data_IF_211382846048
#
_entry.id   IF_211382846048
#
_cell.length_a   1.000
_cell.length_b   1.000
_cell.length_c   1.000
_cell.angle_alpha   90.00
_cell.angle_beta   90.00
_cell.angle_gamma   90.00
#
_symmetry.space_group_name_H-M   'P 1'
#
loop_
_entity.id
_entity.type
_entity.pdbx_description
1 polymer ?
#
# COMPACT_ATOMS: atom_id res chain seq x y z
N UNK A 1 -9.02 -11.09 -15.44
CA UNK A 1 -8.22 -10.71 -14.25
C UNK A 1 -6.37 -10.22 -14.67
N UNK A 2 -6.57 -8.57 -14.70
CA UNK A 2 -5.76 -7.96 -15.11
C UNK A 2 -4.59 -7.61 -13.65
N UNK A 3 -3.68 -7.89 -13.43
CA UNK A 3 -2.87 -7.62 -12.47
C UNK A 3 -2.83 -5.91 -12.88
N UNK A 4 -2.58 -5.18 -11.53
CA UNK A 4 -2.09 -4.05 -11.06
C UNK A 4 -0.69 -3.56 -11.76
N UNK A 5 -0.44 -2.86 -13.12
CA UNK A 5 0.85 -3.02 -12.59
C UNK A 5 1.17 -1.31 -12.95
N UNK A 6 2.48 -0.59 -12.70
CA UNK A 6 2.71 0.33 -13.10
C UNK A 6 2.16 1.14 -14.02
N UNK A 7 2.06 0.68 -15.25
CA UNK A 7 2.14 1.19 -16.21
C UNK A 7 -0.04 1.39 -16.02
N UNK A 8 -0.48 0.65 -15.48
CA UNK A 8 -1.59 0.65 -15.43
C UNK A 8 -2.60 1.71 -14.20
N UNK A 9 -1.52 1.93 -13.76
CA UNK A 9 -1.83 2.96 -12.57
C UNK A 9 -1.67 4.25 -13.30
N UNK A 10 -2.60 5.34 -13.53
CA UNK A 10 -2.79 6.78 -14.16
C UNK A 10 -1.40 7.45 -13.30
N UNK A 11 -0.35 7.69 -12.38
CA UNK A 11 0.13 7.66 -12.08
C UNK A 11 1.61 6.91 -11.74
N UNK A 12 2.39 7.74 -11.37
CA UNK A 12 4.13 6.53 -11.25
C UNK A 12 4.41 6.43 -9.76
N UNK A 13 3.90 5.63 -9.35
CA UNK A 13 4.55 5.32 -7.59
C UNK A 13 6.25 5.24 -7.60
N UNK A 14 6.70 5.94 -6.44
CA UNK A 14 7.94 6.05 -5.98
C UNK A 14 8.31 5.04 -5.19
N UNK A 15 9.98 4.41 -4.47
CA UNK A 15 9.90 3.86 -3.94
C UNK A 15 9.49 4.67 -2.53
N UNK A 16 9.25 3.82 -1.42
CA UNK A 16 8.81 4.68 -0.11
C UNK A 16 9.97 4.93 -0.05
N UNK A 17 9.82 6.31 0.88
CA UNK A 17 10.77 7.60 1.56
C UNK A 17 11.30 6.88 2.59
N UNK A 18 12.96 7.06 2.52
CA UNK A 18 13.80 6.06 3.74
C UNK A 18 13.43 7.16 4.69
N UNK A 19 13.33 8.25 4.91
CA UNK A 19 12.98 8.72 6.08
C UNK A 19 11.78 9.52 6.59
N UNK A 20 10.53 8.49 6.10
CA UNK A 20 9.14 8.79 6.46
C UNK A 20 8.84 9.51 7.96
N UNK A 21 9.76 8.04 8.56
CA UNK A 21 9.44 8.00 10.16
C UNK A 21 9.67 9.83 10.47
N UNK A 22 10.58 10.28 10.36
CA UNK A 22 11.09 11.28 10.65
C UNK A 22 10.63 13.06 9.52
N UNK A 23 10.07 12.80 8.37
CA UNK A 23 9.50 13.69 7.37
C UNK A 23 7.96 13.87 7.53
N UNK A 24 7.05 12.58 7.93
CA UNK A 24 5.81 12.74 8.06
C UNK A 24 4.93 12.60 9.24
N UNK A 25 4.32 13.46 9.84
CA UNK A 25 3.24 13.29 11.23
C UNK A 25 2.90 11.65 10.95
N UNK A 26 2.65 10.98 12.31
CA UNK A 26 1.87 9.71 12.87
C UNK A 26 0.70 10.27 12.56
N UNK A 27 -0.28 10.10 11.81
CA UNK A 27 -1.42 10.50 11.72
C UNK A 27 -2.86 9.82 11.76
N UNK A 28 -2.41 8.02 12.49
CA UNK A 28 -3.02 7.27 13.25
C UNK A 28 -2.64 5.77 13.13
N UNK A 29 -3.70 4.89 13.40
CA UNK A 29 -3.00 4.10 13.95
C UNK A 29 -4.33 2.58 13.08
N UNK A 30 -3.95 2.05 11.98
CA UNK A 30 -4.84 0.63 11.50
C UNK A 30 -4.36 -0.40 12.35
N UNK A 31 -5.54 -1.44 12.62
CA UNK A 31 -5.40 -2.59 13.43
C UNK A 31 -4.20 -2.01 14.60
N UNK A 32 -3.21 -2.62 14.76
CA UNK A 32 -2.15 -2.75 15.78
C UNK A 32 -0.95 -2.10 15.39
N UNK A 33 -1.00 -1.13 14.09
CA UNK A 33 0.38 -0.23 13.55
C UNK A 33 -0.12 1.13 12.91
N UNK A 34 1.53 2.03 13.66
CA UNK A 34 0.87 2.91 13.28
C UNK A 34 0.77 3.54 11.67
N UNK A 35 -0.05 4.57 11.32
CA UNK A 35 0.21 5.19 9.92
C UNK A 35 0.79 6.68 9.87
N UNK A 36 1.72 6.83 9.45
CA UNK A 36 2.18 8.19 9.05
C UNK A 36 1.28 8.36 7.71
N UNK A 37 1.22 10.20 7.22
CA UNK A 37 0.82 10.51 6.38
C UNK A 37 -0.09 10.19 5.86
N UNK A 38 -1.46 9.72 6.49
CA UNK A 38 -2.84 9.62 6.07
C UNK A 38 -3.15 10.61 5.93
N UNK A 39 -3.96 11.48 4.83
CA UNK A 39 -4.78 12.42 4.42
C UNK A 39 -3.21 13.85 4.23
N UNK A 40 -2.47 13.79 4.12
CA UNK A 40 -1.28 14.42 3.69
C UNK A 40 -0.67 14.31 1.90
N UNK A 41 -0.89 15.23 1.32
CA UNK A 41 -1.08 15.47 0.00
C UNK A 41 0.79 15.03 0.21
N UNK A 42 1.06 14.15 -1.27
CA UNK A 42 2.44 13.63 -1.45
C UNK A 42 1.86 13.26 -2.87
N UNK A 43 3.33 13.69 -3.68
CA UNK A 43 3.65 13.55 -4.86
C UNK A 43 4.27 12.51 -5.33
N UNK A 44 4.14 11.94 -6.87
CA UNK A 44 4.86 10.46 -7.62
C UNK A 44 5.98 10.97 -8.20
N UNK A 45 6.54 9.67 -8.99
CA UNK A 45 8.18 10.30 -9.53
C UNK A 45 8.23 11.17 -10.18
N UNK A 46 6.94 11.51 -10.96
CA UNK A 46 6.53 12.76 -11.69
C UNK A 46 6.79 14.23 -11.25
N UNK A 47 6.24 14.03 -9.97
CA UNK A 47 6.06 15.29 -9.20
C UNK A 47 4.39 15.73 -9.51
N UNK A 48 3.71 14.70 -9.49
CA UNK A 48 2.43 14.95 -9.97
C UNK A 48 1.35 14.82 -8.37
N UNK A 49 0.55 14.96 -7.99
CA UNK A 49 -0.25 14.76 -6.63
C UNK A 49 -0.64 13.26 -6.58
N UNK A 50 -0.33 12.68 -6.08
CA UNK A 50 -1.29 11.13 -5.71
C UNK A 50 -2.48 11.31 -5.71
N UNK A 51 -3.12 10.62 -6.52
CA UNK A 51 -4.92 10.17 -6.27
C UNK A 51 -5.28 10.24 -5.39
N UNK A 52 -4.36 9.86 -4.46
CA UNK A 52 -5.30 8.80 -3.12
C UNK A 52 -4.36 9.20 -1.99
N UNK A 53 -4.77 9.26 -0.81
CA UNK A 53 -3.69 10.05 0.16
C UNK A 53 -3.65 9.06 1.65
N UNK A 54 -3.35 7.74 1.53
CA UNK A 54 -4.03 6.18 2.11
C UNK A 54 -2.50 6.44 2.76
N UNK A 55 -1.64 7.09 3.12
CA UNK A 55 -0.19 7.34 3.42
C UNK A 55 0.57 5.75 3.66
N UNK A 56 1.05 5.84 5.05
CA UNK A 56 2.56 4.52 4.93
C UNK A 56 2.03 3.98 6.27
N UNK A 57 1.55 2.60 5.85
CA UNK A 57 1.51 1.70 7.18
C UNK A 57 2.55 0.73 7.56
N UNK A 58 2.80 1.00 8.69
CA UNK A 58 3.43 0.17 9.57
C UNK A 58 4.92 1.41 9.82
N UNK A 59 6.06 0.38 10.48
CA UNK A 59 7.04 1.60 11.67
C UNK A 59 8.30 0.29 11.15
N UNK A 60 7.98 -0.79 11.91
CA UNK A 60 9.18 -1.62 11.55
C UNK A 60 9.62 -2.50 10.50
N UNK A 61 7.99 -2.73 9.89
CA UNK A 61 7.35 -3.22 8.30
C UNK A 61 6.82 -2.20 7.78
N UNK A 62 6.99 -1.68 7.15
CA UNK A 62 6.19 -0.36 6.23
C UNK A 62 5.99 -0.60 5.14
N UNK A 63 4.47 -0.39 4.73
CA UNK A 63 4.12 -0.23 3.47
C UNK A 63 3.62 0.76 2.85
N UNK A 64 3.83 1.22 1.95
CA UNK A 64 3.58 2.87 1.47
C UNK A 64 2.15 2.25 0.40
N UNK A 65 1.35 2.84 0.91
CA UNK A 65 0.03 2.28 0.13
C UNK A 65 -0.20 2.74 -1.53
N UNK A 66 0.14 4.31 -1.71
CA UNK A 66 0.52 4.84 -2.56
C UNK A 66 1.21 3.89 -3.58
N UNK A 67 2.47 3.66 -3.21
CA UNK A 67 3.37 2.98 -3.95
C UNK A 67 3.10 1.04 -4.07
N UNK A 68 2.50 0.88 -3.27
CA UNK A 68 1.46 -0.73 -3.52
C UNK A 68 0.65 -1.19 -4.49
N UNK A 69 1.21 -1.71 -5.56
CA UNK A 69 0.44 -2.17 -6.49
C UNK A 69 0.13 -3.94 -6.61
N UNK A 70 0.00 -4.26 -5.47
CA UNK A 70 -0.69 -5.76 -5.10
C UNK A 70 0.15 -6.39 -5.70
N UNK A 71 1.16 -6.44 -5.92
CA UNK A 71 2.37 -7.70 -6.48
C UNK A 71 2.53 -8.88 -5.92
N UNK A 72 2.28 -8.78 -4.77
CA UNK A 72 2.41 -10.02 -3.73
C UNK A 72 3.73 -10.53 -3.22
N UNK A 73 4.91 -10.57 -4.23
CA UNK A 73 6.13 -10.91 -3.77
C UNK A 73 7.01 -10.59 -2.27
N UNK A 74 6.53 -9.30 -1.56
CA UNK A 74 6.54 -9.00 -0.30
C UNK A 74 6.01 -10.07 0.80
N UNK A 75 5.10 -10.59 0.45
CA UNK A 75 4.41 -11.74 0.62
C UNK A 75 4.82 -13.04 0.53
N UNK A 76 5.25 -13.64 -0.52
CA UNK A 76 5.68 -14.78 -0.40
C UNK A 76 7.11 -14.88 -0.29
N UNK A 77 7.97 -13.71 -0.04
CA UNK A 77 9.58 -13.99 0.40
C UNK A 77 10.03 -14.18 2.25
N UNK A 78 8.00 -13.18 2.28
CA UNK A 78 8.51 -13.06 4.20
C UNK A 78 8.50 -14.63 4.97
N UNK A 79 8.97 -15.06 5.48
CA UNK A 79 9.24 -16.66 5.95
C UNK A 79 8.30 -16.72 7.50
N UNK A 80 7.82 -15.33 7.88
CA UNK A 80 7.59 -15.03 9.09
C UNK A 80 5.72 -14.28 8.81
N UNK A 81 5.23 -14.38 7.65
CA UNK A 81 3.94 -14.18 7.33
C UNK A 81 3.84 -12.61 7.55
N UNK A 82 4.24 -11.28 7.57
CA UNK A 82 3.99 -10.29 8.57
C UNK A 82 3.21 -9.49 7.90
N UNK A 83 2.12 -9.81 6.79
CA UNK A 83 1.43 -9.27 5.91
C UNK A 83 0.41 -10.17 5.44
N UNK A 84 -0.73 -9.40 5.44
CA UNK A 84 -2.42 -9.96 4.43
C UNK A 84 -2.76 -8.93 3.46
N UNK A 85 -3.47 -9.32 2.60
CA UNK A 85 -4.43 -8.57 1.98
C UNK A 85 -5.42 -7.93 2.76
N UNK A 86 -5.59 -6.44 2.50
CA UNK A 86 -6.04 -5.64 3.23
C UNK A 86 -8.20 -5.52 3.14
N UNK A 87 -8.29 -5.98 1.96
CA UNK A 87 -9.49 -6.36 1.45
C UNK A 87 -9.64 -7.89 1.45
N UNK A 88 -8.97 -8.92 1.84
CA UNK A 88 -8.69 -10.18 1.93
C UNK A 88 -8.57 -10.52 2.89
N UNK A 89 -8.82 -10.21 4.02
CA UNK A 89 -8.20 -10.59 5.54
C UNK A 89 -7.85 -12.12 5.82
N UNK A 90 -6.90 -12.63 6.10
CA UNK A 90 -6.51 -13.98 6.27
C UNK A 90 -6.01 -14.85 4.91
N UNK A 91 -5.59 -14.22 4.18
CA UNK A 91 -5.43 -13.92 2.51
C UNK A 91 -4.20 -13.76 2.51
N UNK A 92 -2.76 -14.51 1.90
CA UNK A 92 -1.28 -13.82 0.97
C UNK A 92 -0.95 -14.51 0.13
N UNK A 93 0.08 -13.64 -0.45
CA UNK A 93 1.09 -14.74 -1.42
C UNK A 93 -0.01 -13.98 -2.91
N UNK A 94 1.35 -13.66 -3.81
CA UNK A 94 0.84 -13.63 -5.04
C UNK A 94 -0.44 -13.96 -6.11
N UNK A 95 -1.05 -13.47 -6.53
CA UNK A 95 -2.38 -13.94 -6.85
C UNK A 95 -3.66 -14.34 -6.18
N UNK A 96 -3.50 -13.96 -4.77
CA UNK A 96 -4.65 -14.16 -3.87
C UNK A 96 -5.17 -13.00 -3.39
N UNK A 97 -5.12 -11.37 -3.95
CA UNK A 97 -5.74 -10.43 -3.97
C UNK A 97 -6.91 -10.31 -4.49
N UNK A 98 -7.66 -9.23 -3.85
CA UNK A 98 -8.91 -8.93 -4.58
C UNK A 98 -8.86 -8.19 -5.72
N UNK A 99 -9.39 -8.89 -6.63
CA UNK A 99 -9.82 -8.05 -8.45
C UNK A 99 -10.83 -6.78 -7.29
N UNK A 100 -10.40 -5.54 -8.07
CA UNK A 100 -11.12 -4.28 -7.73
C UNK A 100 -11.57 -3.74 -8.91
N UNK A 101 -11.19 -4.15 -10.34
CA UNK A 101 -11.70 -4.10 -11.33
C UNK A 101 -12.97 -3.67 -11.44
N UNK A 102 -13.83 -3.85 -10.95
CA UNK A 102 -15.17 -4.28 -10.83
C UNK A 102 -16.10 -3.21 -9.79
N UNK A 103 -15.21 -2.49 -8.83
CA UNK A 103 -15.24 -2.07 -7.88
C UNK A 103 -14.68 -0.49 -7.87
N UNK A 104 -15.22 0.41 -8.58
CA UNK A 104 -14.70 1.59 -8.55
C UNK A 104 -15.20 2.75 -7.45
N UNK A 105 -15.84 2.48 -6.50
CA UNK A 105 -16.21 2.79 -5.37
C UNK A 105 -15.33 2.70 -4.25
N UNK A 106 -14.56 1.84 -4.33
CA UNK A 106 -13.30 1.73 -3.24
C UNK A 106 -11.88 2.78 -3.65
N UNK A 107 -11.61 3.46 -2.48
CA UNK A 107 -10.45 4.32 -2.64
C UNK A 107 -9.09 3.67 -3.08
N UNK A 108 -9.34 2.41 -3.39
CA UNK A 108 -8.03 1.92 -3.79
C UNK A 108 -7.92 1.25 -4.95
N UNK A 109 -6.60 1.80 -5.98
CA UNK A 109 -6.58 0.83 -6.80
C UNK A 109 -6.19 -0.62 -6.91
N UNK A 110 -6.07 -0.82 -6.42
CA UNK A 110 -5.68 -2.57 -5.29
C UNK A 110 -5.49 -3.40 -4.50
N UNK A 111 -5.73 -4.07 -4.07
CA UNK A 111 -5.84 -4.51 -2.74
C UNK A 111 -4.53 -4.67 -1.81
N UNK A 112 -4.85 -4.09 -0.74
CA UNK A 112 -2.77 -3.54 -0.19
C UNK A 112 -2.44 -4.18 0.34
N UNK A 113 -1.22 -4.89 0.55
CA UNK A 113 -0.46 -5.13 1.46
C UNK A 113 -0.48 -4.80 2.65
N UNK A 114 -1.30 -5.36 3.65
CA UNK A 114 -1.32 -4.47 4.93
C UNK A 114 -0.43 -5.43 5.86
N UNK A 115 0.54 -4.33 6.29
CA UNK A 115 1.48 -5.47 7.65
C UNK A 115 0.34 -5.67 9.22
N UNK A 116 0.51 -6.60 9.66
CA UNK A 116 -0.39 -7.14 10.41
C UNK A 116 0.47 -7.62 12.01
N UNK A 117 1.67 -7.91 11.52
CA UNK A 117 2.62 -8.09 12.94
C UNK A 117 4.09 -6.97 13.16
#
# INVERSE_FOLDING_TARGET
MGKVTIESLGYRPKPIDPDFLTKYPETGTHHNHKVYAEGVQRYDEDGKPYPTKLGIHGTMVAVDFEACIADGACMDACPVQVFEWLLNPGKMGTGQDLDLSDKPELKYACDKSDPIR
#
